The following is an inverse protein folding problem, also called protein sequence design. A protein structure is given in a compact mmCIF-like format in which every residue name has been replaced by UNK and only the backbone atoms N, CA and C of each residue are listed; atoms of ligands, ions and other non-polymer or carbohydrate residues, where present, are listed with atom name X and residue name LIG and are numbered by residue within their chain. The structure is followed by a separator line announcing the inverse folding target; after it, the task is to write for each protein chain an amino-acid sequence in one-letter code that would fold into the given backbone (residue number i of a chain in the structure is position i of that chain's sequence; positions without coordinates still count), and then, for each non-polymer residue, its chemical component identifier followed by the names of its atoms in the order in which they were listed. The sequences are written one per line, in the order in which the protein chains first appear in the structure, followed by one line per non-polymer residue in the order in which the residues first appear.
data_IF_528162543839
#
_entry.id   IF_528162543839
#
_cell.length_a   1.000
_cell.length_b   1.000
_cell.length_c   1.000
_cell.angle_alpha   90.00
_cell.angle_beta   90.00
_cell.angle_gamma   90.00
#
_symmetry.space_group_name_H-M   'P 1'
#
loop_
_entity.id
_entity.type
_entity.pdbx_description
1 polymer ?
#
# COMPACT_ATOMS: atom_id res chain seq x y z
N UNK A 1 -7.02 -11.73 15.45
CA UNK A 1 -6.61 -12.38 14.32
C UNK A 1 -5.04 -12.43 14.66
N UNK A 2 -4.49 -13.69 14.23
CA UNK A 2 -3.83 -13.87 13.78
C UNK A 2 -2.54 -13.28 13.57
N UNK A 3 -1.21 -13.30 13.54
CA UNK A 3 0.05 -12.76 12.40
C UNK A 3 -0.61 -13.56 11.08
N UNK A 4 -0.64 -14.15 10.93
CA UNK A 4 -0.73 -15.06 9.47
C UNK A 4 -1.80 -15.09 8.70
N UNK A 5 -3.02 -14.52 9.61
CA UNK A 5 -4.58 -14.33 9.20
C UNK A 5 -4.12 -12.73 9.00
N UNK A 6 -3.43 -11.88 9.42
CA UNK A 6 -3.58 -10.55 9.26
C UNK A 6 -2.60 -10.43 7.55
N UNK A 7 -1.29 -11.21 7.81
CA UNK A 7 -0.68 -11.04 6.53
C UNK A 7 -1.24 -11.99 5.55
N UNK A 8 -2.31 -12.69 5.70
CA UNK A 8 -3.20 -13.45 4.75
C UNK A 8 -4.05 -12.35 4.06
N UNK A 9 -4.58 -11.66 4.81
CA UNK A 9 -5.63 -10.45 4.41
C UNK A 9 -4.96 -9.40 3.45
N UNK A 10 -4.00 -9.54 3.99
CA UNK A 10 -2.97 -8.23 3.16
C UNK A 10 -2.43 -9.00 1.49
N UNK A 11 -2.16 -10.41 1.75
CA UNK A 11 -1.53 -10.96 0.54
C UNK A 11 -2.27 -11.36 -0.55
N UNK A 12 -4.01 -11.54 0.25
CA UNK A 12 -4.81 -11.95 -0.95
C UNK A 12 -5.23 -10.37 -1.10
N UNK A 13 -4.74 -9.42 -1.06
CA UNK A 13 -6.03 -8.07 -1.57
C UNK A 13 -4.98 -7.59 -2.47
N UNK A 14 -5.64 -7.29 -3.36
CA UNK A 14 -5.01 -6.73 -4.45
C UNK A 14 -5.14 -5.48 -4.82
N UNK A 15 -6.00 -4.64 -3.98
CA UNK A 15 -6.25 -3.83 -3.51
C UNK A 15 -6.61 -3.13 -2.14
N UNK A 16 -6.27 -1.54 -1.95
CA UNK A 16 -6.07 -1.30 -0.88
C UNK A 16 -6.88 -0.10 -0.72
N UNK A 17 -7.48 0.93 0.23
CA UNK A 17 -8.01 2.23 0.40
C UNK A 17 -7.08 2.56 0.95
N UNK A 18 -6.68 4.17 0.79
CA UNK A 18 -5.44 4.71 0.98
C UNK A 18 -6.07 5.90 1.29
N UNK A 19 -6.13 6.22 2.75
CA UNK A 19 -6.98 7.94 3.46
C UNK A 19 -5.67 8.97 3.52
N UNK A 20 -5.66 10.10 3.20
CA UNK A 20 -5.01 11.17 3.49
C UNK A 20 -5.82 12.48 3.44
N UNK A 21 -5.10 13.35 3.78
CA UNK A 21 -5.31 14.71 4.41
C UNK A 21 -4.82 15.94 3.17
N UNK A 22 -5.93 16.66 2.64
CA UNK A 22 -6.01 17.35 1.21
C UNK A 22 -5.11 18.75 2.60
N UNK A 23 -5.40 19.45 1.04
CA UNK A 23 -4.47 21.60 1.32
C UNK A 23 -5.43 21.63 2.03
N UNK A 24 -7.06 21.31 1.99
CA UNK A 24 -8.04 22.19 2.89
C UNK A 24 -8.10 21.63 3.80
N UNK A 25 -7.42 20.79 4.75
CA UNK A 25 -7.56 19.95 5.63
C UNK A 25 -9.22 18.80 5.91
N UNK A 26 -9.17 18.38 4.60
CA UNK A 26 -9.98 17.30 4.17
C UNK A 26 -9.54 16.06 4.45
N UNK A 27 -9.99 14.77 4.77
CA UNK A 27 -10.25 13.72 4.48
C UNK A 27 -10.46 12.96 3.40
N UNK A 28 -9.54 12.19 2.72
CA UNK A 28 -9.74 11.86 1.51
C UNK A 28 -9.46 10.25 1.68
N UNK A 29 -10.19 9.27 0.48
CA UNK A 29 -9.90 8.18 0.29
C UNK A 29 -10.14 7.86 -0.62
N UNK A 30 -9.18 6.65 -1.41
CA UNK A 30 -9.14 6.10 -2.46
C UNK A 30 -8.57 4.54 -2.49
N UNK A 31 -8.98 3.96 -3.94
CA UNK A 31 -8.85 3.12 -3.95
C UNK A 31 -7.16 2.55 -5.02
N UNK A 32 -6.36 1.76 -4.84
CA UNK A 32 -4.69 1.94 -4.84
C UNK A 32 -5.12 0.58 -5.08
N UNK A 33 -4.29 -0.21 -6.11
CA UNK A 33 -3.76 -1.17 -6.09
C UNK A 33 -2.16 -1.47 -5.21
N UNK A 34 -2.15 -2.46 -4.25
CA UNK A 34 -1.34 -2.85 -3.85
C UNK A 34 -0.25 -4.38 -4.27
N UNK A 35 0.24 -3.59 -5.16
CA UNK A 35 1.31 -4.61 -6.19
C UNK A 35 2.49 -5.06 -5.06
N UNK A 36 2.95 -4.48 -4.19
CA UNK A 36 4.20 -4.91 -3.95
C UNK A 36 4.57 -4.38 -1.97
N UNK A 37 4.76 -5.76 -1.25
CA UNK A 37 4.93 -5.26 0.10
C UNK A 37 5.57 -6.26 1.15
N UNK A 38 6.75 -5.71 1.66
CA UNK A 38 7.43 -6.46 3.28
C UNK A 38 6.64 -6.06 4.35
N UNK A 39 6.52 -7.40 4.61
CA UNK A 39 5.61 -7.68 6.01
C UNK A 39 4.21 -6.79 6.08
N UNK A 40 3.82 -6.11 7.03
CA UNK A 40 2.91 -5.42 7.33
C UNK A 40 3.62 -3.83 6.99
N UNK A 41 4.67 -3.34 7.14
CA UNK A 41 5.53 -2.26 7.68
C UNK A 41 5.70 -1.41 6.37
N UNK A 42 5.98 -2.27 5.06
CA UNK A 42 6.24 -1.70 3.95
C UNK A 42 5.58 -1.91 2.79
N UNK A 43 4.88 -0.99 2.11
CA UNK A 43 3.82 -1.26 0.92
C UNK A 43 4.49 -0.18 -0.21
N UNK A 44 4.71 -0.66 -1.31
CA UNK A 44 4.80 0.36 -2.69
C UNK A 44 3.78 0.52 -3.55
N UNK A 45 3.22 2.05 -4.03
CA UNK A 45 2.13 1.72 -5.04
C UNK A 45 2.67 2.60 -6.05
N UNK A 46 1.87 1.94 -7.51
CA UNK A 46 2.41 2.91 -8.74
C UNK A 46 1.33 4.00 -9.00
N UNK A 47 1.22 5.02 -8.96
CA UNK A 47 0.38 6.02 -9.59
C UNK A 47 0.55 7.06 -10.50
N UNK A 48 -0.24 8.14 -10.85
CA UNK A 48 0.04 8.88 -11.69
C UNK A 48 0.44 9.98 -10.67
N UNK A 49 2.04 10.85 -11.39
CA UNK A 49 2.32 11.54 -10.37
C UNK A 49 1.30 13.18 -10.43
N UNK A 50 0.41 13.08 -11.26
CA UNK A 50 -0.28 14.38 -12.08
C UNK A 50 -1.35 14.07 -11.15
N UNK A 51 -2.36 13.33 -10.16
CA UNK A 51 -3.18 13.29 -9.52
C UNK A 51 -2.97 13.58 -8.10
N UNK A 52 -4.60 14.10 -7.79
CA UNK A 52 -4.59 14.65 -6.55
C UNK A 52 -3.82 14.28 -5.32
N UNK A 53 -4.29 13.34 -5.18
CA UNK A 53 -3.99 12.40 -3.98
C UNK A 53 -2.42 12.52 -4.23
N UNK A 54 -1.34 12.32 -5.17
CA UNK A 54 0.02 12.48 -4.86
C UNK A 54 0.70 13.56 -4.35
N UNK A 55 -0.32 14.92 -5.09
CA UNK A 55 -0.09 16.28 -4.53
C UNK A 55 -0.03 16.79 -3.25
N UNK A 56 -0.75 16.49 -2.80
CA UNK A 56 -1.45 16.20 -1.40
C UNK A 56 -0.69 15.24 -0.06
N UNK A 57 -0.42 14.61 -1.05
CA UNK A 57 0.52 13.44 -0.07
C UNK A 57 2.43 13.99 -0.12
N UNK A 58 2.82 14.35 -1.27
CA UNK A 58 3.84 15.73 -1.26
C UNK A 58 4.11 16.35 -0.67
N UNK A 59 3.09 16.90 0.03
CA UNK A 59 2.81 18.05 1.27
C UNK A 59 2.78 17.94 2.75
N UNK A 60 2.03 16.35 2.72
CA UNK A 60 1.58 16.06 3.78
C UNK A 60 1.61 14.14 3.65
N UNK A 61 2.74 13.62 4.11
CA UNK A 61 2.66 12.52 4.15
C UNK A 61 2.09 11.64 4.88
N UNK A 62 1.40 12.27 5.86
CA UNK A 62 0.75 11.28 7.09
C UNK A 62 -0.70 10.16 5.90
N UNK A 63 -0.76 9.02 6.68
CA UNK A 63 -1.86 8.60 5.75
C UNK A 63 -2.15 6.92 6.35
N UNK A 64 -2.92 6.58 6.23
CA UNK A 64 -3.45 4.93 6.49
C UNK A 64 -4.06 4.12 5.24
N UNK A 65 -3.61 2.72 5.23
CA UNK A 65 -4.01 2.03 4.62
C UNK A 65 -4.45 1.00 4.62
N UNK A 66 -5.69 0.64 4.47
CA UNK A 66 -6.86 -0.37 4.80
C UNK A 66 -7.43 -1.25 4.08
N UNK A 67 -7.18 -2.39 4.39
CA UNK A 67 -7.32 -3.60 3.47
C UNK A 67 -8.45 -4.08 3.91
N UNK A 68 -9.33 -4.68 3.55
CA UNK A 68 -10.82 -5.20 4.14
C UNK A 68 -10.77 -6.73 2.91
N UNK A 69 -11.24 -7.22 3.96
CA UNK A 69 -12.01 -8.70 3.08
C UNK A 69 -13.84 -8.80 3.47
N UNK A 70 -14.88 -8.26 2.65
CA UNK A 70 -16.38 -8.06 3.05
C UNK A 70 -16.71 -9.22 3.66
N UNK A 71 -16.20 -10.66 2.35
CA UNK A 71 -17.36 -11.63 3.01
C UNK A 71 -17.09 -12.47 4.53
N UNK A 72 -15.43 -12.13 4.92
CA UNK A 72 -15.25 -12.59 6.27
C UNK A 72 -15.07 -11.59 7.55
N UNK A 73 -15.71 -10.45 7.05
CA UNK A 73 -15.58 -9.12 8.01
C UNK A 73 -14.24 -8.75 8.47
N UNK A 74 -13.31 -8.93 7.75
CA UNK A 74 -11.90 -8.66 8.35
C UNK A 74 -11.79 -7.30 7.75
N UNK A 75 -10.92 -6.28 8.04
CA UNK A 75 -11.00 -4.94 8.14
C UNK A 75 -9.24 -5.04 9.33
N UNK A 76 -7.99 -4.09 7.92
CA UNK A 76 -6.64 -3.98 8.71
C UNK A 76 -6.48 -2.38 8.57
N UNK A 77 -6.20 -1.53 9.16
CA UNK A 77 -6.41 0.36 8.79
C UNK A 77 -4.61 0.03 9.51
N UNK A 78 -3.46 0.36 8.71
CA UNK A 78 -2.22 0.52 9.46
C UNK A 78 -2.12 1.64 8.77
N UNK A 79 -1.63 3.18 9.69
CA UNK A 79 -1.76 4.32 9.81
C UNK A 79 0.20 4.32 10.22
N UNK A 80 0.07 5.19 8.81
CA UNK A 80 1.65 5.74 8.74
C UNK A 80 2.30 6.85 7.64
N UNK A 81 2.78 7.02 7.16
CA UNK A 81 3.39 7.71 6.21
C UNK A 81 3.85 7.41 4.83
N UNK A 82 3.75 8.19 3.77
CA UNK A 82 3.90 8.29 2.59
C UNK A 82 5.01 9.38 1.82
N UNK A 83 5.97 8.38 1.72
CA UNK A 83 6.84 9.14 0.91
C UNK A 83 7.61 8.99 -0.94
N UNK A 84 7.00 9.84 -1.57
CA UNK A 84 7.07 9.69 -2.78
C UNK A 84 8.24 9.85 -3.70
N UNK A 85 9.04 8.67 -4.43
CA UNK A 85 9.66 8.45 -5.23
C UNK A 85 9.66 8.58 -6.68
N UNK A 86 10.50 8.76 -7.48
CA UNK A 86 10.50 8.86 -8.81
C UNK A 86 11.73 8.80 -9.38
N UNK A 87 12.84 7.73 -8.28
CA UNK A 87 14.16 7.22 -8.99
C UNK A 87 13.95 5.96 -9.75
N UNK A 88 14.85 5.74 -10.14
CA UNK A 88 14.45 4.52 -11.32
C UNK A 88 14.29 3.31 -10.48
N UNK A 89 15.49 3.14 -9.50
CA UNK A 89 15.10 1.97 -9.04
C UNK A 89 13.29 1.81 -8.36
N UNK A 90 13.27 2.19 -8.09
CA UNK A 90 11.60 2.31 -7.27
C UNK A 90 10.72 1.88 -8.29
N UNK A 91 10.94 2.55 -9.40
CA UNK A 91 9.90 2.39 -10.65
C UNK A 91 10.41 1.01 -11.54
N UNK A 92 11.58 0.34 -11.33
CA UNK A 92 11.56 -0.91 -11.89
C UNK A 92 11.18 -1.80 -10.59
N UNK A 93 11.22 -1.69 -9.86
CA UNK A 93 10.27 -2.55 -8.98
C UNK A 93 8.62 -3.11 -9.53
N UNK A 94 8.48 -2.10 -9.31
CA UNK A 94 6.81 -2.38 -10.07
C UNK A 94 6.30 -1.86 -11.43
N UNK A 95 7.21 -1.88 -12.33
CA UNK A 95 7.09 -1.75 -13.92
C UNK A 95 6.56 -3.55 -14.51
N UNK A 96 5.67 -3.60 -14.73
CA UNK A 96 5.08 -4.64 -15.52
C UNK A 96 5.09 -4.42 -17.46
N UNK A 97 5.36 -5.59 -18.03
CA UNK A 97 5.17 -5.68 -19.70
C UNK A 97 3.60 -4.83 -19.56
N UNK A 98 3.25 -3.59 -20.23
CA UNK A 98 1.86 -3.05 -20.78
C UNK A 98 1.86 -2.06 -20.27
N UNK A 99 2.70 -1.63 -19.24
CA UNK A 99 2.08 -0.70 -18.62
C UNK A 99 2.18 0.81 -19.25
N UNK A 100 3.08 0.62 -20.41
CA UNK A 100 2.89 1.73 -21.58
C UNK A 100 1.79 2.35 -21.89
N UNK A 101 0.54 1.20 -21.67
CA UNK A 101 -0.63 1.66 -22.06
C UNK A 101 -1.45 2.77 -20.77
N UNK A 102 -0.78 2.88 -19.68
CA UNK A 102 -1.09 4.05 -18.61
C UNK A 102 0.39 4.67 -18.79
N UNK A 103 1.05 4.81 -19.50
CA UNK A 103 2.35 5.68 -19.18
C UNK A 103 3.15 5.66 -20.74
N UNK A 104 2.56 6.23 -21.26
CA UNK A 104 3.53 6.19 -22.66
C UNK A 104 4.48 5.88 -23.22
N UNK A 105 5.44 7.14 -22.60
CA UNK A 105 6.71 7.20 -22.14
C UNK A 105 7.82 6.19 -22.07
N UNK A 106 7.09 5.02 -21.15
CA UNK A 106 7.30 4.25 -20.75
C UNK A 106 7.90 4.45 -19.09
N UNK A 107 8.97 3.78 -18.86
CA UNK A 107 9.16 3.51 -17.52
C UNK A 107 9.98 4.89 -17.04
N UNK A 108 10.57 6.13 -17.82
CA UNK A 108 10.86 6.75 -17.30
C UNK A 108 9.33 8.15 -17.92
N UNK A 109 8.53 7.83 -18.14
CA UNK A 109 7.34 8.90 -17.90
C UNK A 109 6.91 9.34 -16.65
N UNK A 110 7.38 10.96 -16.82
CA UNK A 110 6.78 11.95 -15.74
C UNK A 110 6.04 11.47 -15.16
N UNK A 111 5.16 11.36 -15.50
CA UNK A 111 3.80 11.03 -14.63
C UNK A 111 3.16 9.21 -13.75
N UNK A 112 4.94 8.77 -13.63
CA UNK A 112 5.08 7.64 -13.45
C UNK A 112 5.59 7.57 -12.31
N UNK A 113 4.97 7.34 -10.89
CA UNK A 113 5.82 7.11 -9.73
C UNK A 113 5.08 6.61 -8.83
N UNK A 114 6.17 5.98 -7.51
CA UNK A 114 5.86 5.15 -6.71
C UNK A 114 5.52 5.90 -5.13
N UNK A 115 4.53 5.31 -4.62
CA UNK A 115 4.38 5.75 -3.13
C UNK A 115 5.07 4.41 -2.82
N UNK A 116 5.62 5.15 -1.34
CA UNK A 116 6.09 3.60 -0.19
C UNK A 116 5.39 4.59 1.05
N UNK A 117 4.65 3.38 1.46
CA UNK A 117 3.86 3.71 3.04
C UNK A 117 4.49 3.25 3.64
N UNK A 118 4.78 3.48 4.60
CA UNK A 118 5.70 2.66 5.78
C UNK A 118 4.34 3.15 7.04
N UNK A 119 4.01 1.82 7.36
CA UNK A 119 3.07 2.12 8.83
C UNK A 119 3.80 1.86 9.75
N UNK A 120 3.45 2.73 10.69
CA UNK A 120 3.70 3.14 12.22
C UNK A 120 3.40 2.39 13.40
N UNK A 121 2.24 1.85 12.85
CA UNK A 121 0.38 1.33 13.88
C UNK A 121 -0.31 0.61 12.99
N UNK A 122 -1.19 0.09 13.51
CA UNK A 122 -2.37 -0.61 12.86
C UNK A 122 -3.42 -1.00 14.12
N UNK A 123 -4.89 -1.54 13.73
CA UNK A 123 -5.79 -1.32 14.29
C UNK A 123 -6.30 -2.75 12.96
N UNK A 124 -7.16 -3.34 13.73
CA UNK A 124 -7.76 -4.83 12.66
C UNK A 124 -9.12 -5.13 13.71
N UNK A 125 -9.84 -5.48 12.77
CA UNK A 125 -11.41 -6.19 13.95
C UNK A 125 -11.40 -7.10 12.99
N UNK A 126 -12.19 -8.28 12.88
CA UNK A 126 -13.04 -9.42 12.72
C UNK A 126 -14.28 -9.70 13.61
N UNK A 127 -15.33 -10.57 13.32
CA UNK A 127 -16.11 -10.70 14.09
C UNK A 127 -16.36 -11.28 15.29
N UNK A 128 -15.22 -11.53 15.76
CA UNK A 128 -14.69 -12.29 16.59
C UNK A 128 -13.85 -11.54 17.76
N UNK A 129 -13.65 -10.54 17.17
CA UNK A 129 -12.68 -9.10 17.99
C UNK A 129 -11.91 -8.44 17.48
N UNK A 130 -11.53 -7.52 17.62
CA UNK A 130 -10.48 -6.54 17.57
C UNK A 130 -9.41 -6.09 18.18
N UNK A 131 -8.25 -5.47 17.76
CA UNK A 131 -6.86 -5.01 18.62
C UNK A 131 -6.26 -3.75 17.60
N UNK A 132 -4.80 -3.82 18.36
CA UNK A 132 -4.23 -2.98 18.25
C UNK A 132 -2.62 -3.27 17.78
N UNK A 133 -1.99 -2.80 16.85
CA UNK A 133 -0.77 -3.54 16.48
C UNK A 133 -0.01 -1.77 16.96
N UNK A 134 1.39 -2.16 17.82
CA UNK A 134 2.12 -1.13 17.70
C UNK A 134 2.91 -1.45 17.00
N UNK A 135 4.21 -0.02 17.29
CA UNK A 135 5.07 0.25 16.18
C UNK A 135 6.09 -1.32 16.33
N UNK A 136 6.47 -2.06 17.09
CA UNK A 136 7.45 -3.07 17.55
C UNK A 136 7.05 -4.19 16.87
N UNK A 137 5.20 -4.45 17.15
CA UNK A 137 4.88 -5.26 16.72
C UNK A 137 4.50 -5.39 14.97
N UNK A 138 4.33 -4.15 14.58
CA UNK A 138 4.88 -4.14 13.37
C UNK A 138 5.85 -4.84 12.60
N UNK A 139 7.53 -4.23 13.85
CA UNK A 139 8.08 -4.25 13.41
C UNK A 139 8.78 -6.10 12.98
N UNK A 140 8.40 -6.30 14.04
CA UNK A 140 8.55 -8.26 14.15
C UNK A 140 7.40 -8.69 13.32
N UNK A 141 6.84 -8.63 12.19
CA UNK A 141 5.86 -8.80 11.65
C UNK A 141 7.24 -8.75 10.22
N UNK A 142 8.16 -7.65 10.07
CA UNK A 142 9.08 -7.80 8.80
C UNK A 142 9.97 -8.39 8.72
N UNK A 143 10.45 -8.29 10.28
CA UNK A 143 11.76 -9.53 10.60
C UNK A 143 11.87 -10.73 10.24
N UNK A 144 12.46 -10.96 9.03
CA UNK A 144 13.26 -12.21 8.75
C UNK A 144 11.99 -12.28 7.34
N UNK A 145 11.51 -11.55 7.19
CA UNK A 145 10.52 -11.85 6.23
C UNK A 145 10.69 -11.03 4.54
N UNK A 146 11.30 -11.92 3.68
CA UNK A 146 11.16 -11.79 2.34
C UNK A 146 10.20 -10.96 1.65
N UNK A 147 10.87 -9.92 0.90
CA UNK A 147 9.80 -9.01 0.12
C UNK A 147 8.66 -9.96 -1.21
N UNK A 148 7.29 -9.52 -0.96
CA UNK A 148 6.45 -10.33 -1.21
C UNK A 148 6.07 -9.33 -2.28
N UNK A 149 5.74 -9.86 -3.45
CA UNK A 149 4.64 -9.13 -4.61
C UNK A 149 3.46 -9.23 -4.53
N UNK A 150 2.49 -9.09 -4.28
CA UNK A 150 0.66 -9.52 -4.26
C UNK A 150 0.42 -9.70 -5.49
N UNK A 151 0.74 -8.81 -6.60
CA UNK A 151 -0.24 -8.52 -7.67
C UNK A 151 0.50 -9.53 -8.60
N UNK A 152 1.73 -9.81 -8.63
CA UNK A 152 2.77 -10.42 -9.51
C UNK A 152 2.11 -12.27 -9.02
N UNK A 153 2.54 -12.26 -7.76
CA UNK A 153 1.72 -13.83 -7.11
C UNK A 153 0.40 -13.96 -7.91
N UNK A 154 -0.57 -13.06 -7.47
CA UNK A 154 -1.77 -13.33 -8.40
C UNK A 154 -1.93 -13.37 -9.42
N UNK A 155 -1.18 -12.94 -10.75
CA UNK A 155 -1.03 -12.86 -11.83
C UNK A 155 -0.17 -14.10 -12.47
N UNK A 156 0.22 -14.86 -11.48
CA UNK A 156 1.31 -15.58 -12.11
C UNK A 156 0.57 -17.17 -12.27
N UNK A 157 -0.43 -17.07 -11.47
CA UNK A 157 -1.46 -18.43 -11.68
C UNK A 157 -2.76 -18.16 -12.92
N UNK A 158 -2.74 -16.88 -13.67
CA UNK A 158 -3.17 -16.62 -14.77
C UNK A 158 -3.16 -16.90 -15.57
#
# INVERSE_FOLDING_TARGET
MTKDELMNLVNRSLFATIGYTDEMGRQNVRRVFCVWHKGLGRHLISTNTSSAHVKSLMKNGNACLYFSDDSAFEGLCLFGNVIVHFEREYRELLWNEGDEKYYPKGIEDEDYCILEFIAESGRFYRYDGKGDLSAPEIAAFDAGREYENGYHAANADS
#
